data_IF_580743657491
#
_entry.id   IF_580743657491
#
_cell.length_a   1.000
_cell.length_b   1.000
_cell.length_c   1.000
_cell.angle_alpha   90.00
_cell.angle_beta   90.00
_cell.angle_gamma   90.00
#
_symmetry.space_group_name_H-M   'P 1'
#
loop_
_entity.id
_entity.type
_entity.pdbx_description
1 polymer ?
#
# COMPACT_ATOMS: atom_id res chain seq x y z
N UNK A 1 -5.83 -9.86 -25.08
CA UNK A 1 -5.33 -9.88 -23.86
C UNK A 1 -6.66 -8.93 -22.81
N UNK A 2 -6.74 -9.30 -21.75
CA UNK A 2 -7.19 -8.50 -20.78
C UNK A 2 -6.50 -7.39 -20.05
N UNK A 3 -6.83 -6.50 -19.88
CA UNK A 3 -6.39 -4.88 -19.67
C UNK A 3 -5.78 -5.16 -18.31
N UNK A 4 -6.06 -6.45 -16.98
CA UNK A 4 -5.41 -6.88 -16.00
C UNK A 4 -4.57 -7.84 -16.13
N UNK A 5 -4.50 -8.92 -16.94
CA UNK A 5 -3.51 -9.51 -17.68
C UNK A 5 -1.89 -8.61 -18.24
N UNK A 6 -2.39 -7.45 -19.30
CA UNK A 6 -1.84 -6.42 -19.65
C UNK A 6 -0.87 -5.70 -18.32
N UNK A 7 -1.52 -5.08 -17.47
CA UNK A 7 -1.06 -4.59 -16.34
C UNK A 7 -0.11 -5.45 -15.25
N UNK A 8 -0.45 -6.58 -15.38
CA UNK A 8 0.58 -7.54 -14.90
C UNK A 8 1.87 -8.12 -15.38
N UNK A 9 1.74 -7.94 -16.64
CA UNK A 9 3.02 -8.21 -17.51
C UNK A 9 3.30 -7.33 -17.34
N UNK A 10 3.08 -5.99 -17.43
CA UNK A 10 3.88 -4.60 -17.48
C UNK A 10 4.49 -4.95 -15.88
N UNK A 11 4.30 -5.11 -14.77
CA UNK A 11 5.37 -4.60 -13.56
C UNK A 11 5.76 -5.98 -13.36
N UNK A 12 6.09 -7.18 -13.92
CA UNK A 12 6.55 -8.31 -14.04
C UNK A 12 7.59 -7.98 -15.09
N UNK A 13 7.82 -7.38 -16.29
CA UNK A 13 8.60 -6.82 -17.10
C UNK A 13 10.40 -5.97 -15.95
N UNK A 14 9.54 -5.26 -14.99
CA UNK A 14 10.41 -4.57 -14.27
C UNK A 14 11.08 -5.23 -13.20
N UNK A 15 10.52 -6.78 -12.92
CA UNK A 15 11.32 -7.58 -11.87
C UNK A 15 12.38 -8.05 -12.63
N UNK A 16 13.77 -7.90 -11.60
CA UNK A 16 15.19 -7.80 -12.13
C UNK A 16 14.96 -9.59 -12.50
N UNK A 17 15.73 -10.10 -13.32
CA UNK A 17 15.85 -11.50 -14.22
C UNK A 17 16.57 -12.42 -13.46
N UNK A 18 17.15 -11.79 -12.27
CA UNK A 18 18.39 -12.75 -10.79
C UNK A 18 16.88 -13.14 -10.06
N UNK A 19 15.78 -12.37 -9.75
CA UNK A 19 14.56 -13.14 -8.76
C UNK A 19 13.76 -14.16 -9.49
N UNK A 20 14.64 -15.52 -9.56
CA UNK A 20 13.95 -17.06 -10.00
C UNK A 20 12.77 -17.12 -8.91
N UNK A 21 12.64 -16.06 -7.80
CA UNK A 21 11.89 -16.92 -6.33
C UNK A 21 10.57 -16.51 -6.73
N UNK A 22 9.51 -17.51 -6.89
CA UNK A 22 8.05 -16.74 -7.09
C UNK A 22 7.07 -16.13 -5.64
N UNK A 23 7.81 -16.50 -4.74
CA UNK A 23 7.52 -15.88 -3.51
C UNK A 23 8.03 -14.25 -3.30
N UNK A 24 9.31 -14.28 -3.88
CA UNK A 24 9.73 -12.96 -4.13
C UNK A 24 8.87 -12.08 -5.21
N UNK A 25 8.60 -12.62 -6.18
CA UNK A 25 8.05 -12.04 -7.67
C UNK A 25 6.55 -11.69 -6.83
N UNK A 26 5.92 -12.26 -6.34
CA UNK A 26 4.38 -11.89 -5.74
C UNK A 26 4.37 -11.08 -4.48
N UNK A 27 5.56 -10.99 -3.80
CA UNK A 27 5.93 -9.95 -2.59
C UNK A 27 5.86 -8.70 -3.29
N UNK A 28 7.15 -8.79 -4.75
CA UNK A 28 6.88 -7.53 -5.07
C UNK A 28 5.84 -6.82 -5.49
N UNK A 29 4.91 -7.43 -6.36
CA UNK A 29 3.89 -7.32 -7.72
C UNK A 29 2.90 -6.80 -5.93
N UNK A 30 2.74 -7.42 -5.12
CA UNK A 30 1.92 -7.15 -3.95
C UNK A 30 2.48 -5.55 -3.85
N UNK A 31 3.21 -5.38 -3.58
CA UNK A 31 3.66 -4.20 -3.02
C UNK A 31 3.34 -3.15 -3.72
N UNK A 32 4.10 -3.28 -5.36
CA UNK A 32 3.39 -2.11 -6.38
C UNK A 32 1.85 -1.84 -6.79
N UNK A 33 1.15 -3.22 -6.41
CA UNK A 33 -0.19 -2.82 -6.31
C UNK A 33 -0.70 -2.01 -5.16
N UNK A 34 -0.47 -2.27 -3.75
CA UNK A 34 -0.53 -1.34 -2.65
C UNK A 34 -0.03 -0.15 -3.24
N UNK A 35 1.03 0.36 -3.22
CA UNK A 35 1.73 1.66 -3.84
C UNK A 35 0.47 2.15 -4.92
N UNK A 36 0.20 1.59 -6.00
CA UNK A 36 -0.89 2.23 -6.69
C UNK A 36 -2.29 2.83 -6.26
N UNK A 37 -3.09 1.58 -5.52
CA UNK A 37 -3.43 1.98 -4.44
C UNK A 37 -3.95 3.36 -3.51
N UNK A 38 -2.34 3.40 -2.78
CA UNK A 38 -2.16 4.19 -2.10
C UNK A 38 -1.95 5.89 -3.12
N UNK A 39 -1.97 5.82 -4.14
CA UNK A 39 -1.69 6.84 -5.08
C UNK A 39 -2.81 7.21 -5.40
N UNK A 40 -3.46 6.12 -5.65
CA UNK A 40 -5.38 6.83 -6.64
C UNK A 40 -6.19 7.49 -4.92
N UNK A 41 -5.80 6.44 -3.81
CA UNK A 41 -6.38 7.15 -2.80
C UNK A 41 -5.95 8.77 -2.26
N UNK A 42 -4.53 8.99 -2.50
CA UNK A 42 -4.24 9.79 -1.80
C UNK A 42 -4.84 11.33 -3.18
N UNK A 43 -5.30 10.70 -4.60
CA UNK A 43 -5.50 11.45 -5.11
C UNK A 43 -7.40 12.19 -5.10
N UNK A 44 -7.82 10.83 -4.79
CA UNK A 44 -9.67 11.14 -4.20
C UNK A 44 -9.87 11.71 -3.18
N UNK A 45 -8.99 10.99 -1.96
CA UNK A 45 -9.07 11.37 -0.67
C UNK A 45 -8.31 12.17 0.29
N UNK A 46 -7.13 13.35 -0.92
CA UNK A 46 -6.07 13.65 -0.10
C UNK A 46 -5.26 13.39 0.77
N UNK A 47 -4.32 14.10 1.11
CA UNK A 47 -3.29 13.75 2.39
C UNK A 47 -3.63 14.79 3.48
N UNK A 48 -3.24 13.93 4.74
CA UNK A 48 -3.10 14.59 5.57
C UNK A 48 -2.03 15.53 5.72
N UNK A 49 -2.31 17.18 6.26
CA UNK A 49 -1.32 17.83 6.84
C UNK A 49 -0.42 17.47 8.29
N UNK A 50 0.71 17.65 8.65
CA UNK A 50 1.24 17.07 9.61
C UNK A 50 0.48 17.54 11.20
N UNK A 51 -0.29 18.60 11.25
CA UNK A 51 -1.36 18.94 12.08
C UNK A 51 -2.87 17.42 12.26
N UNK A 52 -3.20 17.17 11.17
CA UNK A 52 -3.97 16.35 11.28
C UNK A 52 -4.06 14.90 11.39
N UNK A 53 -2.50 14.65 10.83
CA UNK A 53 -1.85 13.63 11.33
C UNK A 53 -1.37 13.48 12.70
N UNK A 54 -1.02 14.26 13.47
CA UNK A 54 -0.74 14.22 14.77
C UNK A 54 -1.71 13.99 15.71
N UNK A 55 -3.08 14.88 15.21
CA UNK A 55 -4.16 14.53 15.63
C UNK A 55 -4.91 12.67 15.76
N UNK A 56 -4.99 12.79 14.26
CA UNK A 56 -5.56 11.25 13.52
C UNK A 56 -4.18 10.06 14.96
N UNK A 57 -3.32 10.25 15.26
CA UNK A 57 -2.17 9.20 15.97
C UNK A 57 -2.49 9.67 17.32
N UNK A 58 -3.21 10.69 17.93
CA UNK A 58 -3.17 11.19 19.22
C UNK A 58 -4.80 10.51 19.25
N UNK A 59 -5.81 10.22 18.84
CA UNK A 59 -6.61 9.73 18.86
C UNK A 59 -7.12 8.28 19.17
N UNK A 60 -6.30 7.74 17.96
CA UNK A 60 -5.68 6.16 17.85
C UNK A 60 -5.00 5.72 18.81
N UNK A 61 -4.21 6.28 19.19
CA UNK A 61 -3.71 5.96 20.38
C UNK A 61 -4.51 5.82 21.85
N UNK A 62 -5.32 6.71 21.87
CA UNK A 62 -6.18 6.80 23.08
C UNK A 62 -7.39 6.25 23.13
N UNK A 63 -7.83 5.54 21.43
CA UNK A 63 -8.67 4.30 21.57
C UNK A 63 -8.23 2.66 21.60
N UNK A 64 -6.48 2.86 21.52
CA UNK A 64 -5.99 1.97 21.83
C UNK A 64 -5.72 1.39 23.43
N UNK A 65 -5.39 2.46 24.08
CA UNK A 65 -5.58 1.88 25.77
C UNK A 65 -6.80 2.16 26.37
N UNK A 66 -7.88 2.61 25.55
CA UNK A 66 -9.30 2.57 25.86
C UNK A 66 -9.87 0.86 26.01
N UNK A 67 -9.30 0.39 24.72
CA UNK A 67 -9.67 -0.71 24.74
C UNK A 67 -8.46 -2.04 25.55
N UNK A 68 -7.66 -1.21 26.25
CA UNK A 68 -6.84 -2.24 26.84
C UNK A 68 -6.71 -2.25 28.17
N UNK A 69 -7.74 -1.15 28.75
CA UNK A 69 -8.32 -0.96 30.12
C UNK A 69 -9.46 -1.38 30.34
N UNK A 70 -10.58 -1.98 29.17
CA UNK A 70 -11.57 -2.66 29.17
C UNK A 70 -11.46 -3.81 29.10
#
# INVERSE_FOLDING_TARGET
>A
MSEAKAKVLEHLKMVPDDITSETEILNRLYMLLRLEHSKERVEVEGTLTDDELAAHFAEKREQTQRSLCN
#
